data_IF_423677239650
#
_entry.id   IF_423677239650
#
_cell.length_a   1.000
_cell.length_b   1.000
_cell.length_c   1.000
_cell.angle_alpha   90.00
_cell.angle_beta   90.00
_cell.angle_gamma   90.00
#
_symmetry.space_group_name_H-M   'P 1'
#
loop_
_entity.id
_entity.type
_entity.pdbx_description
1 polymer ?
#
# COMPACT_ATOMS: atom_id res chain seq x y z
N UNK A 1 -10.96 -7.91 6.41
CA UNK A 1 -11.23 -6.83 7.59
C UNK A 1 -10.91 -5.57 6.70
N UNK A 2 -11.73 -4.67 6.81
CA UNK A 2 -11.57 -3.08 6.15
C UNK A 2 -10.13 -2.13 7.52
N UNK A 3 -9.59 -2.35 7.91
CA UNK A 3 -9.23 -0.84 9.15
C UNK A 3 -8.16 0.09 8.31
N UNK A 4 -8.96 1.81 8.39
CA UNK A 4 -8.23 2.94 8.15
C UNK A 4 -7.09 3.11 9.31
N UNK A 5 -5.86 2.99 8.74
CA UNK A 5 -4.73 3.36 9.69
C UNK A 5 -3.42 3.82 9.35
N UNK A 6 -2.64 4.91 9.67
CA UNK A 6 -1.44 5.44 9.32
C UNK A 6 -0.64 4.52 8.72
N UNK A 7 0.43 5.31 8.57
CA UNK A 7 1.87 4.50 7.98
C UNK A 7 2.58 4.11 9.07
N UNK A 8 2.56 4.99 10.35
CA UNK A 8 3.39 4.66 11.54
C UNK A 8 2.23 3.32 11.92
N UNK A 9 1.27 3.51 11.98
CA UNK A 9 -0.06 2.24 12.49
C UNK A 9 0.17 0.40 11.26
N UNK A 10 0.45 0.92 10.40
CA UNK A 10 0.93 -0.16 9.74
C UNK A 10 1.97 -0.66 10.10
N UNK A 11 2.90 0.04 9.79
CA UNK A 11 4.53 -0.26 10.29
C UNK A 11 4.40 -1.13 11.53
N UNK A 12 3.73 -0.65 12.68
CA UNK A 12 3.98 -1.01 14.19
C UNK A 12 2.76 -2.35 14.13
N UNK A 13 1.65 -2.22 13.52
CA UNK A 13 1.12 -3.18 13.26
C UNK A 13 1.03 -4.68 12.60
N UNK A 14 1.95 -4.53 11.62
CA UNK A 14 2.08 -5.46 10.08
C UNK A 14 3.27 -5.35 9.71
N UNK A 15 4.70 -5.19 10.71
CA UNK A 15 5.76 -5.43 10.35
C UNK A 15 6.39 -6.27 9.58
N UNK A 16 7.43 -5.55 8.52
CA UNK A 16 7.95 -6.71 7.82
C UNK A 16 7.09 -7.20 6.78
N UNK A 17 5.53 -6.50 6.25
CA UNK A 17 4.51 -7.03 5.67
C UNK A 17 4.11 -6.62 4.04
N UNK A 18 3.89 -7.32 3.48
CA UNK A 18 2.85 -6.60 2.50
C UNK A 18 1.64 -6.12 2.67
N UNK A 19 1.17 -5.16 2.28
CA UNK A 19 -0.27 -5.02 2.32
C UNK A 19 -0.81 -4.59 1.07
N UNK A 20 -2.37 -4.79 0.78
CA UNK A 20 -3.03 -4.82 -0.48
C UNK A 20 -3.93 -3.25 0.58
N UNK A 21 -3.54 -2.17 0.08
CA UNK A 21 -4.09 -0.73 0.77
C UNK A 21 -5.45 0.04 -0.73
N UNK A 22 -6.14 0.37 -0.36
CA UNK A 22 -7.32 1.29 -1.07
C UNK A 22 -7.61 2.51 -0.45
N UNK A 23 -8.37 3.49 -0.85
CA UNK A 23 -8.80 4.33 -0.09
C UNK A 23 -7.55 5.60 -0.02
N UNK A 24 -6.44 5.13 -0.46
CA UNK A 24 -5.41 6.01 0.03
C UNK A 24 -5.38 7.43 0.18
N UNK A 25 -4.95 8.37 1.17
CA UNK A 25 -4.65 9.69 1.40
C UNK A 25 -3.48 10.06 1.34
N UNK A 26 -2.72 10.59 1.10
CA UNK A 26 -1.51 11.32 0.86
C UNK A 26 -1.51 12.68 1.25
N UNK A 27 -0.08 12.77 2.28
CA UNK A 27 0.13 13.63 2.86
C UNK A 27 0.78 14.94 2.17
N UNK A 28 0.42 16.32 2.07
CA UNK A 28 0.61 17.37 1.26
C UNK A 28 -0.28 17.05 0.40
N UNK A 29 -1.02 16.16 -0.16
CA UNK A 29 -1.77 15.99 -1.22
C UNK A 29 -0.67 15.65 -2.63
N UNK A 30 0.54 15.34 -1.90
CA UNK A 30 1.83 15.28 -2.81
C UNK A 30 1.08 14.14 -3.57
N UNK A 31 1.06 13.24 -3.70
CA UNK A 31 0.69 11.44 -4.13
C UNK A 31 1.67 10.45 -4.01
N UNK A 32 2.46 10.77 -2.95
CA UNK A 32 3.44 10.00 -2.87
C UNK A 32 3.96 9.49 -1.10
N UNK A 33 3.57 10.47 0.02
CA UNK A 33 3.50 10.36 0.84
C UNK A 33 2.45 9.59 1.58
N UNK A 34 2.84 8.33 1.99
CA UNK A 34 1.38 7.67 2.65
C UNK A 34 0.97 8.34 3.66
N UNK A 35 0.33 9.32 4.08
CA UNK A 35 -0.71 9.46 5.27
C UNK A 35 -1.77 8.50 5.97
N UNK A 36 -2.72 7.73 5.34
CA UNK A 36 -3.29 6.85 5.70
C UNK A 36 -4.21 5.97 4.83
N UNK A 37 -4.36 4.69 4.84
CA UNK A 37 -5.09 4.20 3.82
C UNK A 37 -5.76 2.93 4.48
N UNK A 38 -7.09 2.76 3.67
CA UNK A 38 -7.55 2.19 4.26
C UNK A 38 -6.92 0.26 3.64
N UNK A 39 -6.99 -0.73 5.18
CA UNK A 39 -6.21 -2.20 4.69
C UNK A 39 -6.93 -3.40 4.10
N UNK A 40 -7.21 -3.51 3.06
CA UNK A 40 -7.86 -4.42 3.01
C UNK A 40 -7.65 -5.53 2.86
N UNK A 41 -6.09 -6.29 2.75
CA UNK A 41 -5.55 -7.38 2.69
C UNK A 41 -4.15 -7.36 3.05
N UNK A 42 -4.17 -8.72 4.70
CA UNK A 42 -2.82 -8.69 5.25
C UNK A 42 -2.57 -10.07 5.56
N UNK A 43 -2.69 -11.19 4.21
CA UNK A 43 -2.21 -12.11 4.30
C UNK A 43 -1.86 -12.90 2.46
N UNK A 44 -1.48 -11.86 2.02
CA UNK A 44 -1.06 -11.62 0.40
C UNK A 44 0.43 -11.36 -0.13
N UNK A 45 1.40 -12.09 -0.76
CA UNK A 45 2.23 -11.82 -1.20
C UNK A 45 2.20 -10.92 -1.98
N UNK A 46 3.48 -10.32 -2.53
CA UNK A 46 3.79 -8.86 -3.73
C UNK A 46 2.52 -9.39 -4.79
N UNK A 47 2.90 -10.68 -5.06
CA UNK A 47 2.49 -10.98 -6.73
C UNK A 47 1.18 -10.96 -6.82
N UNK A 48 0.67 -11.61 -5.49
CA UNK A 48 -1.00 -11.64 -5.46
C UNK A 48 -1.66 -10.86 -5.29
N UNK A 49 -0.97 -9.65 -4.50
CA UNK A 49 -1.46 -8.24 -4.60
C UNK A 49 -1.20 -7.58 -6.18
N UNK A 50 -0.26 -7.52 -6.43
CA UNK A 50 0.00 -6.85 -8.12
C UNK A 50 -0.81 -7.81 -9.05
N UNK A 51 -1.48 -9.00 -8.88
CA UNK A 51 -2.20 -9.42 -10.08
C UNK A 51 -3.90 -8.64 -9.79
N UNK A 52 -4.06 -8.76 -8.41
CA UNK A 52 -5.30 -8.24 -8.22
C UNK A 52 -5.18 -6.19 -8.63
N UNK A 53 -4.09 -6.08 -8.27
CA UNK A 53 -3.98 -4.61 -9.26
C UNK A 53 -4.36 -4.34 -10.50
N UNK A 54 -3.31 -5.16 -11.12
CA UNK A 54 -3.56 -5.66 -12.59
C UNK A 54 -5.13 -6.05 -12.96
N UNK A 55 -5.60 -6.95 -12.26
CA UNK A 55 -6.74 -6.83 -12.84
C UNK A 55 -8.07 -5.98 -12.51
N UNK A 56 -7.78 -5.18 -11.65
CA UNK A 56 -8.45 -3.57 -11.69
C UNK A 56 -10.20 -3.43 -11.48
N UNK A 57 -10.35 -4.65 -10.53
CA UNK A 57 -11.59 -4.70 -10.29
C UNK A 57 -11.61 -3.98 -8.68
N UNK A 58 -10.69 -3.91 -8.32
CA UNK A 58 -10.44 -3.79 -6.70
C UNK A 58 -9.33 -2.60 -7.33
N UNK A 59 -9.52 -1.08 -6.71
CA UNK A 59 -8.56 -0.23 -6.39
C UNK A 59 -7.60 -0.43 -5.64
N UNK A 60 -6.77 -1.35 -6.01
CA UNK A 60 -6.05 -1.67 -4.68
C UNK A 60 -4.22 -0.99 -4.84
N UNK A 61 -3.63 -0.44 -4.06
CA UNK A 61 -1.94 -0.81 -4.35
C UNK A 61 -1.44 -1.36 -3.38
N UNK A 62 -0.47 -2.41 -3.85
CA UNK A 62 0.88 -3.10 -3.14
C UNK A 62 1.13 -2.31 -2.15
N UNK A 63 1.81 -2.08 -1.05
CA UNK A 63 3.09 -1.52 0.04
C UNK A 63 3.56 -1.95 0.91
N UNK A 64 4.42 -2.28 1.32
CA UNK A 64 5.59 -3.27 1.90
C UNK A 64 6.02 -1.76 3.60
N UNK A 65 5.24 -2.35 4.92
CA UNK A 65 5.62 -1.40 5.89
C UNK A 65 6.40 -1.65 6.55
N UNK A 66 7.30 -1.71 6.14
CA UNK A 66 9.03 -1.47 6.44
C UNK A 66 10.20 -0.68 5.60
N UNK A 67 9.00 -0.10 4.30
CA UNK A 67 9.26 0.74 3.55
C UNK A 67 9.72 1.94 3.84
N UNK A 68 10.95 2.78 4.49
CA UNK A 68 11.07 3.72 4.93
C UNK A 68 11.86 4.19 3.29
N UNK A 69 11.92 3.70 2.07
CA UNK A 69 12.53 3.98 1.16
C UNK A 69 11.81 5.60 0.72
N UNK A 70 12.04 6.28 0.32
CA UNK A 70 11.40 7.19 -0.91
C UNK A 70 10.58 6.17 -2.15
N UNK A 71 9.51 7.14 -2.74
CA UNK A 71 8.83 6.52 -3.64
C UNK A 71 9.42 5.97 -4.40
N UNK A 72 9.55 4.62 -4.51
CA UNK A 72 10.33 3.50 -5.77
C UNK A 72 9.43 4.28 -6.51
N UNK A 73 9.54 4.92 -7.88
CA UNK A 73 8.77 5.60 -8.49
C UNK A 73 8.31 4.44 -9.69
N UNK A 74 7.13 4.43 -10.06
CA UNK A 74 6.61 4.07 -11.01
C UNK A 74 7.62 2.92 -11.89
N UNK A 75 7.88 1.98 -11.74
CA UNK A 75 8.30 0.55 -12.43
C UNK A 75 7.96 0.90 -13.71
N UNK A 76 9.16 1.47 -14.42
CA UNK A 76 9.20 1.70 -15.51
C UNK A 76 7.74 1.17 -16.65
N UNK A 77 7.45 1.82 -17.93
CA UNK A 77 7.20 1.67 -19.01
C UNK A 77 8.87 2.52 -20.06
N UNK A 78 9.10 1.76 -20.28
CA UNK A 78 10.07 1.49 -21.68
C UNK A 78 8.94 1.80 -23.08
#
# INVERSE_FOLDING_TARGET
MIERLTREQMAQKYPDMWLGLSNIKYANDDGVTLESADVVYTDKTEDELFEIQLDGAEKIISWYTNDNALPLGVAGVL
#
